data_IF_521883986645
#
_entry.id   IF_521883986645
#
_cell.length_a   1.000
_cell.length_b   1.000
_cell.length_c   1.000
_cell.angle_alpha   90.00
_cell.angle_beta   90.00
_cell.angle_gamma   90.00
#
_symmetry.space_group_name_H-M   'P 1'
#
loop_
_entity.id
_entity.type
_entity.pdbx_description
1 polymer ?
#
# COMPACT_ATOMS: atom_id res chain seq x y z
N UNK A 1 -8.39 -0.39 7.90
CA UNK A 1 -8.55 -1.36 7.15
C UNK A 1 -8.67 -1.58 5.68
N UNK A 2 -8.32 -2.12 4.42
CA UNK A 2 -8.90 -2.40 3.72
C UNK A 2 -10.12 -3.51 3.40
N UNK A 3 -10.99 -3.06 2.96
CA UNK A 3 -12.29 -3.93 3.08
C UNK A 3 -12.08 -4.87 0.96
N UNK A 4 -12.86 -5.60 1.40
CA UNK A 4 -12.77 -6.80 0.31
C UNK A 4 -13.13 -6.43 -1.41
N UNK A 5 -14.32 -5.13 -0.98
CA UNK A 5 -14.97 -4.31 -2.25
C UNK A 5 -13.72 -3.33 -2.36
N UNK A 6 -13.13 -2.65 -1.42
CA UNK A 6 -11.64 -1.99 -1.70
C UNK A 6 -10.65 -2.70 -2.12
N UNK A 7 -10.62 -4.13 -2.20
CA UNK A 7 -9.59 -4.52 -2.45
C UNK A 7 -9.78 -5.31 -4.16
N UNK A 8 -10.82 -5.32 -4.72
CA UNK A 8 -11.66 -5.53 -5.80
C UNK A 8 -11.08 -4.37 -6.55
N UNK A 9 -11.62 -2.80 -6.40
CA UNK A 9 -11.24 -1.93 -7.21
C UNK A 9 -10.11 -1.16 -7.13
N UNK A 10 -9.26 -1.69 -6.36
CA UNK A 10 -7.93 -0.84 -6.27
C UNK A 10 -7.08 -2.12 -7.23
N UNK A 11 -7.42 -3.64 -7.17
CA UNK A 11 -6.72 -4.46 -7.99
C UNK A 11 -7.10 -4.18 -9.56
N UNK A 12 -8.20 -3.27 -9.68
CA UNK A 12 -8.68 -2.63 -11.09
C UNK A 12 -7.71 -1.41 -11.78
N UNK A 13 -7.78 -1.04 -10.56
CA UNK A 13 -7.03 0.61 -10.57
C UNK A 13 -5.60 0.06 -10.83
N UNK A 14 -4.58 -0.87 -10.02
CA UNK A 14 -3.30 -1.02 -10.07
C UNK A 14 -2.75 -1.71 -11.42
N UNK A 15 -3.57 -3.24 -11.90
CA UNK A 15 -3.66 -3.68 -12.24
C UNK A 15 -2.55 -5.00 -12.16
N UNK A 16 -2.29 -4.68 -10.17
CA UNK A 16 -1.34 -5.86 -9.86
C UNK A 16 0.26 -5.33 -9.72
N UNK A 17 0.04 -3.76 -10.03
CA UNK A 17 1.28 -3.00 -9.82
C UNK A 17 1.39 -1.88 -8.94
N UNK A 18 1.28 -2.44 -7.56
CA UNK A 18 0.99 -1.46 -6.09
C UNK A 18 2.14 -1.51 -5.18
N UNK A 19 3.06 -2.43 -5.27
CA UNK A 19 3.96 -2.95 -4.23
C UNK A 19 4.85 -1.92 -3.97
N UNK A 20 5.57 -1.77 -5.40
CA UNK A 20 6.96 -0.45 -5.38
C UNK A 20 6.39 0.70 -5.39
N UNK A 21 5.15 0.73 -5.97
CA UNK A 21 4.54 1.93 -5.85
C UNK A 21 4.64 3.05 -4.08
N UNK A 22 3.67 1.85 -3.65
CA UNK A 22 3.70 2.00 -2.17
C UNK A 22 5.10 1.55 -0.93
N UNK A 23 5.84 0.94 -1.83
CA UNK A 23 6.92 1.04 -0.64
C UNK A 23 8.08 2.38 -1.42
N UNK A 24 7.74 3.03 -2.59
CA UNK A 24 8.24 4.36 -2.76
C UNK A 24 7.92 5.41 -2.17
N UNK A 25 6.36 5.66 -2.05
CA UNK A 25 5.83 6.58 -0.94
C UNK A 25 6.27 6.03 0.08
N UNK A 26 6.24 5.24 1.08
CA UNK A 26 6.68 4.81 2.29
C UNK A 26 8.04 5.28 2.15
N UNK A 27 9.22 5.15 1.77
CA UNK A 27 10.76 5.59 1.65
C UNK A 27 10.55 7.17 1.29
N UNK A 28 9.90 7.76 0.54
CA UNK A 28 9.38 9.33 0.51
C UNK A 28 9.25 9.87 1.92
N UNK A 29 8.25 9.39 2.24
CA UNK A 29 7.93 9.95 3.74
C UNK A 29 8.73 9.40 4.82
N UNK A 30 9.89 8.61 4.88
CA UNK A 30 10.53 7.85 6.22
C UNK A 30 10.28 7.31 6.85
N UNK A 31 8.54 6.35 6.76
CA UNK A 31 7.65 5.29 7.53
C UNK A 31 8.52 3.97 7.01
N UNK A 32 9.08 3.61 8.38
CA UNK A 32 9.91 2.37 8.57
C UNK A 32 8.68 1.79 9.65
N UNK A 33 9.40 0.39 9.14
CA UNK A 33 8.87 -0.74 10.91
C UNK A 33 9.43 -0.47 11.91
N UNK A 34 8.88 -1.35 12.69
CA UNK A 34 9.28 -1.09 14.76
C UNK A 34 10.83 -1.28 14.79
N UNK A 35 11.36 -1.80 13.65
CA UNK A 35 12.90 -1.86 14.08
C UNK A 35 13.76 -0.50 13.21
N UNK A 36 13.05 -0.07 12.40
CA UNK A 36 13.97 1.10 11.71
C UNK A 36 14.09 0.62 10.25
N UNK A 37 13.54 -0.60 10.03
CA UNK A 37 14.10 -0.82 8.25
C UNK A 37 12.69 -0.64 7.64
N UNK A 38 12.79 -0.43 5.91
CA UNK A 38 11.94 -0.02 5.52
C UNK A 38 10.77 -0.83 5.88
N UNK A 39 9.66 -1.50 5.00
CA UNK A 39 8.91 -2.17 5.05
C UNK A 39 9.12 -2.94 3.78
N UNK A 40 8.59 -4.40 3.79
CA UNK A 40 8.85 -5.01 2.38
C UNK A 40 7.66 -5.23 1.44
N UNK A 41 7.77 -5.97 0.27
CA UNK A 41 6.30 -6.30 -0.41
C UNK A 41 5.57 -6.96 0.09
N UNK A 42 6.30 -8.01 0.88
CA UNK A 42 5.11 -8.95 1.32
C UNK A 42 4.62 -8.72 2.58
N UNK A 43 5.13 -7.68 3.40
CA UNK A 43 4.36 -6.76 4.33
C UNK A 43 2.97 -5.87 3.51
N UNK A 44 3.40 -5.14 2.43
CA UNK A 44 2.54 -4.92 2.01
C UNK A 44 1.41 -5.37 1.55
N UNK A 45 1.80 -6.62 1.11
CA UNK A 45 0.32 -6.91 -0.05
C UNK A 45 0.09 -7.71 1.33
N UNK A 46 0.13 -8.18 2.47
CA UNK A 46 -0.53 -8.62 3.98
C UNK A 46 -1.43 -7.69 3.92
N UNK A 47 -1.30 -6.35 4.31
CA UNK A 47 -1.91 -5.26 4.54
C UNK A 47 -3.02 -5.06 3.48
N UNK A 48 -2.49 -5.19 1.92
CA UNK A 48 -3.29 -4.78 0.95
C UNK A 48 -4.24 -5.83 0.82
N UNK A 49 -4.27 -7.07 1.68
CA UNK A 49 -5.19 -8.47 1.49
C UNK A 49 -6.45 -8.24 2.95
N UNK A 50 -6.11 -7.51 3.44
CA UNK A 50 -6.54 -7.53 4.64
C UNK A 50 -5.97 -8.47 6.05
N UNK A 51 -5.14 -9.05 5.59
CA UNK A 51 -4.39 -9.62 6.71
C UNK A 51 -3.55 -9.13 8.17
N UNK A 52 -3.05 -8.08 7.70
CA UNK A 52 -2.21 -7.46 8.38
C UNK A 52 -2.99 -5.71 8.41
N UNK A 53 -2.75 -5.40 9.82
CA UNK A 53 -3.44 -4.00 10.16
C UNK A 53 -2.52 -3.26 10.04
N UNK A 54 -1.83 -2.16 8.95
CA UNK A 54 -1.13 -0.71 9.07
C UNK A 54 -1.40 0.40 8.94
N UNK A 55 -1.73 1.53 9.46
CA UNK A 55 -2.27 2.60 8.88
C UNK A 55 -1.40 3.30 8.16
N UNK A 56 -0.24 3.39 8.27
CA UNK A 56 0.93 4.01 7.85
C UNK A 56 0.69 3.54 5.69
N UNK A 57 0.84 2.01 5.89
CA UNK A 57 0.83 1.43 4.38
C UNK A 57 -0.18 0.95 4.07
N UNK A 58 -1.62 1.78 4.65
CA UNK A 58 -2.95 1.66 4.27
C UNK A 58 -3.21 3.04 3.85
N UNK A 59 -2.45 4.11 4.43
CA UNK A 59 -2.51 5.36 4.01
C UNK A 59 -1.83 5.56 2.51
N UNK A 60 -0.66 5.19 2.47
CA UNK A 60 0.10 5.17 1.49
C UNK A 60 -0.39 4.57 0.13
N UNK A 61 -1.40 3.47 0.11
CA UNK A 61 -1.59 2.66 -0.70
C UNK A 61 -2.80 3.58 -1.02
N UNK A 62 -3.48 3.82 -0.40
CA UNK A 62 -4.62 5.29 -0.72
C UNK A 62 -4.00 6.23 -1.80
N UNK A 63 -2.48 6.83 -1.29
CA UNK A 63 -2.23 7.81 -1.66
C UNK A 63 -1.75 7.68 -3.40
N UNK A 64 -1.16 6.44 -3.35
CA UNK A 64 -1.21 5.65 -4.69
C UNK A 64 -2.57 5.58 -5.45
N UNK A 65 -3.65 5.47 -5.11
CA UNK A 65 -4.98 4.94 -6.25
C UNK A 65 -5.25 6.45 -6.24
N UNK A 66 -4.73 7.65 -5.29
CA UNK A 66 -5.08 8.92 -6.12
C UNK A 66 -4.23 9.52 -7.07
N UNK A 67 -2.79 9.49 -6.85
CA UNK A 67 -2.18 9.50 -7.93
C UNK A 67 -2.21 8.56 -9.32
N UNK A 68 -2.69 7.32 -9.17
CA UNK A 68 -3.28 6.74 -10.58
C UNK A 68 -4.78 7.05 -11.21
N UNK A 69 -5.80 7.58 -9.86
CA UNK A 69 -7.15 7.83 -10.37
C UNK A 69 -6.52 9.42 -11.30
N UNK A 70 -5.54 10.10 -11.06
CA UNK A 70 -5.15 11.61 -11.40
C UNK A 70 -3.98 12.00 -12.59
N UNK A 71 -3.85 10.22 -12.93
CA UNK A 71 -2.90 10.10 -14.11
C UNK A 71 -4.17 9.54 -15.50
#
# INVERSE_FOLDING_TARGET
MITEEEQKKLKILFQGHYTEGVLKILNTLRIHNRNGQPHNAQYVRMVFQGIRKNADIEAAIWKLAAKEKES
#
